data_IF_833247840825
#
_entry.id   IF_833247840825
#
_cell.length_a   1.000
_cell.length_b   1.000
_cell.length_c   1.000
_cell.angle_alpha   90.00
_cell.angle_beta   90.00
_cell.angle_gamma   90.00
#
_symmetry.space_group_name_H-M   'P 1'
#
loop_
_entity.id
_entity.type
_entity.pdbx_description
1 polymer ?
#
# COMPACT_ATOMS: atom_id res chain seq x y z
N UNK A 1 -47.99 -36.06 -1.12
CA UNK A 1 -46.57 -35.85 -0.44
C UNK A 1 -45.95 -34.72 -1.18
N UNK A 2 -45.45 -35.05 -2.37
CA UNK A 2 -44.77 -33.90 -3.58
C UNK A 2 -45.05 -32.69 -2.92
N UNK A 3 -45.98 -32.00 -2.55
CA UNK A 3 -46.49 -30.36 -2.59
C UNK A 3 -45.66 -30.12 -1.44
N UNK A 4 -45.35 -31.05 -0.44
CA UNK A 4 -45.17 -30.55 1.12
C UNK A 4 -43.10 -30.68 0.79
N UNK A 5 -42.58 -31.15 -0.33
CA UNK A 5 -41.04 -31.67 -0.68
C UNK A 5 -40.84 -30.20 -0.99
N UNK A 6 -41.62 -29.48 -2.54
CA UNK A 6 -41.80 -28.38 -3.03
C UNK A 6 -41.57 -27.20 -2.32
N UNK A 7 -42.42 -27.08 -1.17
CA UNK A 7 -42.78 -26.14 -0.35
C UNK A 7 -41.22 -25.85 0.75
N UNK A 8 -40.40 -26.86 1.22
CA UNK A 8 -39.38 -27.14 1.54
C UNK A 8 -38.14 -27.31 1.37
N UNK A 9 -38.04 -27.47 -0.19
CA UNK A 9 -36.67 -27.46 -0.91
C UNK A 9 -36.97 -25.31 -1.41
N UNK A 10 -37.75 -25.32 -1.69
CA UNK A 10 -38.31 -23.31 -1.52
C UNK A 10 -37.71 -22.59 -0.77
N UNK A 11 -37.77 -23.22 0.57
CA UNK A 11 -37.72 -22.01 1.75
C UNK A 11 -35.92 -22.34 1.36
N UNK A 12 -35.50 -23.80 1.64
CA UNK A 12 -33.93 -23.99 1.89
C UNK A 12 -33.12 -23.31 0.92
N UNK A 13 -33.46 -23.17 -0.20
CA UNK A 13 -33.20 -22.64 -1.58
C UNK A 13 -32.80 -20.56 -1.52
N UNK A 14 -34.42 -20.04 -0.55
CA UNK A 14 -34.37 -18.68 -0.48
C UNK A 14 -33.34 -18.29 0.42
N UNK A 15 -33.18 -19.12 1.99
CA UNK A 15 -32.41 -18.92 3.15
C UNK A 15 -31.06 -19.21 2.67
N UNK A 16 -30.19 -20.23 1.94
CA UNK A 16 -29.17 -20.64 1.27
C UNK A 16 -28.78 -19.19 0.48
N UNK A 17 -29.58 -18.35 -0.41
CA UNK A 17 -28.76 -17.16 -1.14
C UNK A 17 -28.94 -16.16 -0.07
N UNK A 18 -29.85 -16.46 1.10
CA UNK A 18 -29.87 -15.06 1.99
C UNK A 18 -28.69 -15.10 2.81
N UNK A 19 -28.10 -16.30 3.16
CA UNK A 19 -26.94 -16.76 3.73
C UNK A 19 -25.57 -16.31 3.05
N UNK A 20 -25.35 -16.81 1.76
CA UNK A 20 -24.57 -16.48 0.78
C UNK A 20 -24.53 -14.59 0.17
N UNK A 21 -25.10 -13.83 0.69
CA UNK A 21 -24.86 -12.05 0.65
C UNK A 21 -24.09 -11.65 1.68
N UNK A 22 -22.88 -11.81 2.10
CA UNK A 22 -22.10 -11.16 2.92
C UNK A 22 -22.25 -9.93 2.21
N UNK A 23 -22.13 -9.10 3.65
CA UNK A 23 -22.14 -7.56 3.13
C UNK A 23 -20.76 -6.62 3.27
N UNK A 24 -19.69 -7.64 3.63
CA UNK A 24 -18.50 -6.90 4.42
C UNK A 24 -17.44 -8.06 3.34
N UNK A 25 -16.93 -7.73 2.34
CA UNK A 25 -16.17 -8.32 1.35
C UNK A 25 -14.57 -7.68 1.44
N UNK A 26 -14.25 -8.40 3.00
CA UNK A 26 -12.78 -7.90 3.75
C UNK A 26 -11.41 -8.31 2.72
N UNK A 27 -11.54 -8.75 1.63
CA UNK A 27 -10.35 -9.70 0.49
C UNK A 27 -10.68 -8.60 -0.56
N UNK A 28 -9.61 -8.72 -1.48
CA UNK A 28 -9.26 -8.45 -3.09
C UNK A 28 -10.24 -9.91 -3.42
N UNK A 29 -10.92 -9.27 -4.41
CA UNK A 29 -11.66 -9.50 -5.39
C UNK A 29 -11.29 -10.57 -6.96
N UNK A 30 -11.25 -11.33 -7.51
CA UNK A 30 -10.48 -12.37 -8.30
C UNK A 30 -10.42 -11.67 -9.63
N UNK A 31 -9.66 -10.72 -10.06
CA UNK A 31 -9.25 -10.24 -11.19
C UNK A 31 -9.30 -11.93 -12.80
N UNK A 32 -10.32 -11.17 -13.53
CA UNK A 32 -9.38 -12.15 -15.01
C UNK A 32 -8.64 -11.47 -15.43
N UNK A 33 -7.37 -12.21 -15.88
CA UNK A 33 -6.28 -11.50 -16.18
C UNK A 33 -5.47 -10.45 -16.10
N UNK A 34 -5.05 -10.54 -15.05
CA UNK A 34 -4.05 -9.41 -14.14
C UNK A 34 -2.87 -9.19 -14.60
N UNK A 35 -2.64 -9.76 -16.08
CA UNK A 35 -1.13 -9.48 -16.36
C UNK A 35 -0.20 -7.94 -16.02
N UNK A 36 -1.32 -6.99 -16.02
CA UNK A 36 -0.86 -5.65 -15.85
C UNK A 36 -1.28 -4.72 -15.01
N UNK A 37 -2.21 -5.85 -13.83
CA UNK A 37 -2.56 -4.82 -13.17
C UNK A 37 -1.92 -4.11 -11.91
N UNK A 38 -0.42 -4.89 -11.79
CA UNK A 38 0.66 -4.46 -10.50
C UNK A 38 1.42 -3.85 -11.62
N UNK A 39 2.34 -2.83 -11.18
CA UNK A 39 3.75 -2.45 -11.65
C UNK A 39 4.91 -3.25 -11.67
N UNK A 40 5.16 -3.17 -12.72
CA UNK A 40 6.74 -3.75 -12.30
C UNK A 40 7.53 -2.93 -11.61
N UNK A 41 8.25 -1.41 -12.13
CA UNK A 41 8.23 -0.59 -11.46
C UNK A 41 8.10 -0.20 -9.74
N UNK A 42 8.82 -0.12 -9.16
CA UNK A 42 8.81 0.20 -8.29
C UNK A 42 8.48 1.78 -8.20
N UNK A 43 6.93 1.70 -7.38
CA UNK A 43 6.11 3.35 -7.26
C UNK A 43 7.02 4.09 -5.55
N UNK A 44 6.89 5.22 -5.26
CA UNK A 44 7.25 5.74 -4.40
C UNK A 44 7.31 5.72 -3.33
N UNK A 45 6.12 4.88 -2.91
CA UNK A 45 5.59 4.54 -1.63
C UNK A 45 5.26 2.96 -1.66
N UNK A 46 5.66 2.01 -2.53
CA UNK A 46 5.44 0.43 -2.75
C UNK A 46 6.37 -0.24 -1.77
N UNK A 47 6.16 -1.25 -1.33
CA UNK A 47 7.21 -2.49 -0.40
C UNK A 47 8.85 -2.47 -1.04
N UNK A 48 9.64 -2.22 -0.48
CA UNK A 48 10.85 -2.90 -1.00
C UNK A 48 11.38 -4.06 -0.12
N UNK A 49 10.33 -4.86 0.74
CA UNK A 49 10.82 -6.24 0.87
C UNK A 49 11.25 -7.20 0.03
N UNK A 50 10.89 -7.45 -0.68
CA UNK A 50 11.51 -8.20 -2.38
C UNK A 50 13.00 -7.74 -2.27
N UNK A 51 13.69 -6.26 -2.37
CA UNK A 51 14.78 -6.08 -2.76
C UNK A 51 15.89 -6.49 -1.28
N UNK A 52 15.41 -6.76 -0.32
CA UNK A 52 15.92 -7.26 1.06
C UNK A 52 16.01 -8.42 1.35
N UNK A 53 15.22 -9.45 0.23
CA UNK A 53 14.79 -10.54 0.32
C UNK A 53 15.76 -10.98 -0.51
N UNK A 54 16.13 -10.25 -1.75
CA UNK A 54 17.25 -10.46 -2.43
C UNK A 54 18.95 -9.93 -2.04
N UNK A 55 19.41 -9.70 -0.79
CA UNK A 55 19.82 -8.99 -0.23
C UNK A 55 20.57 -7.93 -0.59
N UNK A 56 19.86 -6.85 -1.56
CA UNK A 56 19.66 -5.33 -1.90
C UNK A 56 19.55 -4.73 -0.37
N UNK A 57 20.56 -3.79 0.00
CA UNK A 57 20.13 -2.77 0.60
C UNK A 57 19.65 -1.63 -0.08
N UNK A 58 18.33 -1.17 0.19
CA UNK A 58 17.89 0.39 -0.54
C UNK A 58 16.90 0.71 0.54
N UNK A 59 17.22 2.22 1.10
CA UNK A 59 16.67 2.64 2.50
C UNK A 59 16.27 3.97 2.20
N UNK A 60 15.93 4.15 0.28
CA UNK A 60 15.29 5.22 -0.04
C UNK A 60 15.76 6.73 0.23
N UNK A 61 16.92 6.99 1.09
CA UNK A 61 17.72 7.96 1.33
C UNK A 61 18.56 8.34 0.35
N UNK A 62 18.72 9.69 0.06
CA UNK A 62 20.01 9.94 -0.84
C UNK A 62 21.61 9.70 -0.18
N UNK A 63 22.65 9.41 -0.32
CA UNK A 63 24.06 9.20 0.53
C UNK A 63 24.10 10.55 0.85
N UNK A 64 24.72 10.52 2.01
CA UNK A 64 24.72 12.30 2.66
C UNK A 64 25.87 12.88 2.18
N UNK A 65 25.59 13.84 2.21
CA UNK A 65 26.73 15.21 1.81
C UNK A 65 25.90 15.52 0.24
N UNK A 66 25.32 14.66 -0.42
CA UNK A 66 24.72 14.97 -1.66
C UNK A 66 23.69 16.20 -1.97
N UNK A 67 24.22 17.02 -2.64
CA UNK A 67 23.07 18.13 -3.30
C UNK A 67 22.43 18.29 -4.74
N UNK A 68 20.73 17.89 -4.21
CA UNK A 68 20.32 17.81 -5.36
C UNK A 68 20.22 18.98 -6.44
N UNK A 69 20.08 19.01 -7.74
CA UNK A 69 20.38 20.18 -8.32
C UNK A 69 18.88 21.63 -8.03
N UNK A 70 19.70 22.15 -8.59
CA UNK A 70 17.68 23.27 -7.97
C UNK A 70 17.65 23.68 -6.34
N UNK A 71 18.60 22.91 -5.66
CA UNK A 71 18.19 23.04 -4.08
C UNK A 71 19.39 23.43 -3.73
N UNK A 72 19.42 24.14 -2.31
CA UNK A 72 19.78 25.66 -1.80
C UNK A 72 21.35 24.56 -1.47
N UNK A 73 22.17 25.39 -1.51
CA UNK A 73 23.70 24.48 -0.70
C UNK A 73 22.99 24.12 0.86
N UNK A 74 24.28 23.35 0.93
CA UNK A 74 23.74 22.61 2.52
C UNK A 74 23.93 23.93 3.52
N UNK A 75 23.37 24.09 4.29
CA UNK A 75 22.97 25.15 5.74
C UNK A 75 24.52 24.51 6.42
N UNK A 76 25.29 25.56 6.94
CA UNK A 76 26.96 25.27 7.34
C UNK A 76 26.39 26.10 8.69
N UNK A 77 26.10 26.92 9.22
CA UNK A 77 25.45 27.02 11.10
C UNK A 77 25.12 26.25 11.36
N UNK A 78 25.41 26.04 13.05
CA UNK A 78 25.03 25.08 13.94
C UNK A 78 23.91 25.50 14.18
N UNK A 79 22.64 24.74 14.50
CA UNK A 79 21.50 24.76 15.24
C UNK A 79 21.72 24.99 16.73
N UNK A 80 22.80 26.47 16.97
CA UNK A 80 22.79 26.66 18.61
C UNK A 80 22.50 27.96 18.56
N UNK A 81 23.08 28.56 19.52
CA UNK A 81 22.36 30.36 20.15
C UNK A 81 23.66 31.32 19.11
N UNK A 82 24.97 30.51 19.09
CA UNK A 82 25.66 31.16 18.22
C UNK A 82 25.54 31.13 16.58
N UNK A 83 25.03 30.47 16.52
CA UNK A 83 24.74 29.73 14.64
C UNK A 83 23.25 30.74 14.44
N UNK A 84 22.48 30.82 15.25
CA UNK A 84 21.57 31.86 15.44
C UNK A 84 22.30 33.38 15.11
N UNK A 85 22.60 33.69 16.09
CA UNK A 85 23.69 35.09 16.22
C UNK A 85 23.57 35.54 14.65
N UNK A 86 24.96 34.79 14.35
CA UNK A 86 25.45 34.73 13.15
C UNK A 86 24.63 34.76 12.03
N UNK A 87 23.12 34.09 11.67
CA UNK A 87 22.02 34.24 10.87
C UNK A 87 21.31 35.14 10.88
N UNK A 88 21.47 36.17 11.64
CA UNK A 88 20.70 37.32 11.81
C UNK A 88 21.22 38.47 11.58
N UNK A 89 22.59 38.15 11.48
CA UNK A 89 24.04 39.20 10.80
C UNK A 89 23.52 39.53 9.42
#
# INVERSE_FOLDING_TARGET
>A
MMKKIWIITGCLATIAVLAGCDKTKRSPGRAYMPDMSESRAYDAYSSTENLKEHGINYNAMPVEGTIARGDQFGYTLKNDEAGYAVSIS
#
